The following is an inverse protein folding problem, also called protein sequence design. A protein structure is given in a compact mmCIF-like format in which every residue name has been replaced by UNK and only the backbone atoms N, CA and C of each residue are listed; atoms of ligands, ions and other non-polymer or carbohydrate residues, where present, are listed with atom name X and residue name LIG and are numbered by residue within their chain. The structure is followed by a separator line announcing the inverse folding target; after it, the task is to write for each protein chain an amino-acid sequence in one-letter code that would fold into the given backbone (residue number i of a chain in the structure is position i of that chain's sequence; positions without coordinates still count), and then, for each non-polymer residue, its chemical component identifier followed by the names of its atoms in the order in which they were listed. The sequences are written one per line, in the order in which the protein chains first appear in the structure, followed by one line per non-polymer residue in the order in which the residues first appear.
data_IF_503177720134
#
_entry.id   IF_503177720134
#
_cell.length_a   1.000
_cell.length_b   1.000
_cell.length_c   1.000
_cell.angle_alpha   90.00
_cell.angle_beta   90.00
_cell.angle_gamma   90.00
#
_symmetry.space_group_name_H-M   'P 1'
#
loop_
_entity.id
_entity.type
_entity.pdbx_description
1 polymer ?
#
# COMPACT_ATOMS: atom_id res chain seq x y z
N UNK A 1 -18.31 4.97 -18.47
CA UNK A 1 -17.59 4.35 -17.16
C UNK A 1 -16.33 5.60 -17.38
N UNK A 2 -16.25 6.21 -16.67
CA UNK A 2 -15.36 7.59 -16.59
C UNK A 2 -14.03 6.80 -15.10
N UNK A 3 -13.15 5.67 -15.88
CA UNK A 3 -11.96 5.23 -15.00
C UNK A 3 -11.38 6.05 -14.27
N UNK A 4 -11.01 7.28 -14.85
CA UNK A 4 -10.18 7.92 -14.51
C UNK A 4 -10.45 8.70 -12.71
N UNK A 5 -12.03 8.89 -12.91
CA UNK A 5 -12.59 9.25 -11.32
C UNK A 5 -12.48 8.17 -10.18
N UNK A 6 -12.74 7.00 -10.60
CA UNK A 6 -12.08 6.17 -9.62
C UNK A 6 -11.04 6.14 -9.57
N UNK A 7 -10.25 5.93 -10.05
CA UNK A 7 -8.51 6.09 -9.96
C UNK A 7 -7.91 7.21 -8.96
N UNK A 8 -9.05 8.59 -9.71
CA UNK A 8 -8.62 9.73 -8.75
C UNK A 8 -8.47 9.67 -7.35
N UNK A 9 -10.01 8.68 -7.08
CA UNK A 9 -9.98 8.31 -5.24
C UNK A 9 -9.03 8.14 -4.78
N UNK A 10 -8.10 6.89 -5.59
CA UNK A 10 -7.06 6.16 -5.09
C UNK A 10 -5.99 7.08 -5.20
N UNK A 11 -5.22 7.88 -5.54
CA UNK A 11 -4.27 8.75 -5.31
C UNK A 11 -4.48 10.07 -4.40
N UNK A 12 -5.77 9.76 -3.76
CA UNK A 12 -5.79 10.77 -2.48
C UNK A 12 -5.78 9.72 -1.12
N UNK A 13 -5.49 8.72 -1.49
CA UNK A 13 -5.61 7.57 0.03
C UNK A 13 -4.51 8.00 0.85
N UNK A 14 -4.64 8.48 2.17
CA UNK A 14 -3.37 8.41 2.66
C UNK A 14 -2.37 7.17 2.98
N UNK A 15 -0.84 7.49 3.10
CA UNK A 15 0.15 6.38 3.41
C UNK A 15 0.83 6.86 4.31
N UNK A 16 1.91 6.31 4.85
CA UNK A 16 3.03 6.75 5.87
C UNK A 16 3.85 7.40 5.10
N UNK A 17 4.32 8.80 5.41
CA UNK A 17 5.16 9.72 4.69
C UNK A 17 4.82 9.93 3.25
N UNK A 18 3.67 9.82 3.26
CA UNK A 18 3.29 9.78 1.67
C UNK A 18 3.93 9.12 0.60
N UNK A 19 4.20 7.73 1.03
CA UNK A 19 5.19 6.81 0.14
C UNK A 19 4.17 6.12 -0.80
N UNK A 20 2.67 6.02 -0.91
CA UNK A 20 2.30 5.45 -1.32
C UNK A 20 2.49 3.71 -1.98
N UNK A 21 3.00 2.89 -0.55
CA UNK A 21 3.45 1.82 -1.37
C UNK A 21 2.86 1.14 -2.11
N UNK A 22 1.86 1.24 -3.04
CA UNK A 22 1.17 0.10 -3.85
C UNK A 22 1.08 0.58 -5.29
N UNK A 23 0.72 -0.29 -6.31
CA UNK A 23 0.36 -0.38 -7.72
C UNK A 23 -1.08 -0.50 -7.84
N UNK A 24 -2.03 0.03 -8.68
CA UNK A 24 -3.01 -0.44 -9.23
C UNK A 24 -3.21 -0.54 -10.85
N UNK A 25 -3.33 -1.86 -11.29
CA UNK A 25 -3.18 -2.47 -12.18
C UNK A 25 -4.66 -2.95 -12.76
N UNK A 26 -4.83 -2.30 -13.89
CA UNK A 26 -6.31 -2.25 -14.49
C UNK A 26 -6.32 -3.53 -15.23
N UNK A 27 -7.40 -4.67 -15.37
CA UNK A 27 -7.46 -5.34 -15.98
C UNK A 27 -8.73 -6.09 -16.57
N UNK A 28 -8.71 -5.44 -18.01
CA UNK A 28 -10.34 -5.60 -18.75
C UNK A 28 -10.54 -6.74 -19.72
N UNK A 29 -9.22 -7.08 -20.15
CA UNK A 29 -8.94 -8.20 -21.77
C UNK A 29 -9.47 -9.62 -21.00
N UNK A 30 -10.50 -10.23 -22.04
CA UNK A 30 -10.80 -11.08 -21.65
C UNK A 30 -9.76 -12.42 -21.03
N UNK A 31 -8.74 -11.99 -22.31
CA UNK A 31 -7.52 -13.15 -22.32
C UNK A 31 -6.61 -12.53 -21.12
N UNK A 32 -6.56 -11.91 -20.05
CA UNK A 32 -5.77 -11.30 -19.26
C UNK A 32 -6.68 -11.65 -17.89
N UNK A 33 -7.65 -11.47 -18.34
CA UNK A 33 -9.09 -12.05 -17.02
C UNK A 33 -8.81 -13.28 -16.80
N UNK A 34 -9.01 -14.46 -17.84
CA UNK A 34 -8.49 -15.67 -18.23
C UNK A 34 -7.19 -16.20 -17.25
N UNK A 35 -6.22 -15.04 -17.64
CA UNK A 35 -4.89 -15.81 -17.09
C UNK A 35 -4.75 -15.13 -15.33
N UNK A 36 -5.65 -14.19 -15.46
CA UNK A 36 -5.40 -14.10 -13.77
C UNK A 36 -6.57 -14.46 -13.01
N UNK A 37 -7.37 -15.36 -13.83
CA UNK A 37 -8.20 -16.50 -12.92
C UNK A 37 -8.01 -17.69 -12.36
N UNK A 38 -6.56 -17.90 -13.31
CA UNK A 38 -5.75 -19.29 -12.71
C UNK A 38 -4.79 -19.07 -11.56
N UNK A 39 -5.03 -18.23 -10.71
CA UNK A 39 -4.42 -17.95 -10.03
C UNK A 39 -5.26 -17.49 -8.59
N UNK A 40 -6.51 -17.75 -9.32
CA UNK A 40 -7.51 -17.79 -7.92
C UNK A 40 -8.10 -18.75 -7.69
N UNK A 41 -8.27 -18.70 -6.51
CA UNK A 41 -9.16 -20.20 -5.41
C UNK A 41 -10.78 -19.56 -5.14
N UNK A 42 -11.19 -21.39 -5.63
CA UNK A 42 -12.97 -21.22 -5.78
C UNK A 42 -13.56 -20.48 -6.35
N UNK A 43 -14.95 -19.68 -5.78
CA UNK A 43 -15.56 -18.91 -6.63
C UNK A 43 -15.39 -17.58 -7.08
N UNK A 44 -14.11 -17.20 -6.63
CA UNK A 44 -13.18 -16.07 -7.37
C UNK A 44 -12.81 -16.16 -8.80
N UNK A 45 -12.82 -17.81 -9.27
CA UNK A 45 -12.32 -17.73 -10.90
C UNK A 45 -12.97 -17.42 -11.74
N UNK A 46 -14.68 -17.76 -11.32
CA UNK A 46 -15.96 -17.41 -11.85
C UNK A 46 -16.01 -15.39 -11.84
N UNK A 47 -15.92 -14.93 -10.85
CA UNK A 47 -16.16 -13.67 -10.60
C UNK A 47 -15.07 -12.78 -11.51
N UNK A 48 -13.98 -13.42 -11.58
CA UNK A 48 -12.89 -12.57 -12.29
C UNK A 48 -13.09 -12.96 -13.59
N UNK A 49 -13.63 -14.03 -14.32
CA UNK A 49 -13.97 -13.94 -15.53
C UNK A 49 -15.21 -13.06 -15.70
N UNK A 50 -16.22 -13.11 -15.32
CA UNK A 50 -17.58 -12.50 -15.26
C UNK A 50 -17.51 -10.81 -15.29
N UNK A 51 -16.66 -10.51 -13.82
CA UNK A 51 -16.78 -9.19 -14.38
C UNK A 51 -15.84 -8.32 -15.25
N UNK A 52 -16.45 -7.19 -15.55
CA UNK A 52 -16.10 -6.21 -16.74
C UNK A 52 -14.70 -5.41 -16.49
N UNK A 53 -14.14 -5.82 -15.46
CA UNK A 53 -13.21 -4.89 -14.91
C UNK A 53 -12.69 -5.63 -13.65
N UNK A 54 -11.38 -5.99 -13.60
CA UNK A 54 -10.59 -5.92 -12.04
C UNK A 54 -9.51 -5.05 -11.85
N UNK A 55 -9.83 -4.54 -10.60
CA UNK A 55 -7.89 -3.81 -10.23
C UNK A 55 -7.55 -4.72 -9.25
N UNK A 56 -6.29 -4.66 -9.30
CA UNK A 56 -5.73 -5.65 -8.55
C UNK A 56 -4.82 -4.76 -8.22
N UNK A 57 -4.54 -4.89 -6.60
CA UNK A 57 -3.49 -3.81 -5.80
C UNK A 57 -2.58 -4.62 -5.60
N UNK A 58 -1.34 -3.89 -5.75
CA UNK A 58 -0.07 -4.80 -5.52
C UNK A 58 0.46 -4.00 -4.17
N UNK A 59 1.16 -4.08 -3.18
CA UNK A 59 1.86 -3.93 -2.07
C UNK A 59 3.24 -3.39 -2.76
N UNK A 60 3.94 -2.95 -2.66
CA UNK A 60 5.52 -2.22 -2.69
C UNK A 60 6.19 -2.64 -1.47
N UNK A 61 7.08 -3.85 -1.37
CA UNK A 61 7.34 -4.41 -0.20
C UNK A 61 8.95 -3.45 -0.29
N UNK A 62 8.93 -2.66 -1.16
CA UNK A 62 10.83 -2.26 -0.99
C UNK A 62 10.87 -0.36 -1.04
N UNK A 63 9.93 0.03 0.24
CA UNK A 63 9.37 1.38 -0.31
C UNK A 63 10.60 2.49 0.12
N UNK A 64 11.66 2.16 0.70
CA UNK A 64 12.91 3.00 0.27
C UNK A 64 12.89 3.47 -0.87
N UNK A 65 12.72 2.55 -2.01
CA UNK A 65 13.22 2.71 -3.09
C UNK A 65 12.46 4.18 -3.86
N UNK A 66 11.10 5.04 -3.07
CA UNK A 66 10.54 5.93 -3.38
C UNK A 66 11.01 7.12 -2.91
N UNK A 67 11.80 6.53 -1.84
CA UNK A 67 12.49 8.10 -0.85
C UNK A 67 13.11 8.81 -1.62
N UNK A 68 13.64 8.53 -2.67
CA UNK A 68 14.38 9.68 -3.46
C UNK A 68 13.07 10.68 -4.08
N UNK A 69 12.12 10.53 -4.53
CA UNK A 69 11.43 11.06 -5.33
C UNK A 69 10.39 11.72 -4.38
N UNK A 70 9.98 11.28 -2.92
CA UNK A 70 9.62 11.89 -1.93
C UNK A 70 10.16 13.06 -1.73
N UNK A 71 11.76 13.33 -1.43
CA UNK A 71 12.33 13.75 -1.06
C UNK A 71 12.52 15.14 -2.27
N UNK A 72 12.50 14.80 -3.40
CA UNK A 72 12.48 15.93 -4.34
C UNK A 72 11.20 16.25 -4.43
N UNK A 73 10.52 15.95 -3.94
CA UNK A 73 8.70 16.59 -3.40
C UNK A 73 9.09 17.29 -2.95
N UNK A 74 9.59 17.03 -1.58
CA UNK A 74 9.76 17.99 -0.42
C UNK A 74 10.63 18.89 -0.49
N UNK A 75 11.82 19.04 -1.40
CA UNK A 75 12.55 19.87 -1.43
C UNK A 75 11.41 21.13 -2.74
N UNK A 76 11.07 20.46 -3.32
CA UNK A 76 10.04 21.56 -4.29
C UNK A 76 9.18 22.17 -3.63
N UNK A 77 8.45 21.34 -2.15
CA UNK A 77 7.21 21.98 -1.48
C UNK A 77 8.19 23.16 -0.72
N UNK A 78 9.55 23.10 -0.56
CA UNK A 78 10.41 24.11 0.65
C UNK A 78 10.37 24.12 1.99
N UNK A 79 10.53 22.32 2.20
CA UNK A 79 10.60 21.88 3.12
C UNK A 79 12.00 22.10 3.46
N UNK A 80 12.42 22.00 5.15
CA UNK A 80 13.77 21.97 5.47
C UNK A 80 14.31 20.66 5.17
N UNK A 81 16.15 21.27 5.12
CA UNK A 81 17.01 20.02 4.85
C UNK A 81 16.99 19.35 5.56
N UNK A 82 17.20 19.29 6.93
CA UNK A 82 16.84 18.47 7.66
C UNK A 82 15.62 17.00 7.73
N UNK A 83 14.30 17.79 7.68
CA UNK A 83 13.16 17.00 7.53
C UNK A 83 13.60 16.26 6.44
N UNK A 84 14.15 16.87 5.46
CA UNK A 84 14.27 15.77 3.99
C UNK A 84 15.68 15.00 4.62
N UNK A 85 16.22 14.88 4.96
CA UNK A 85 17.51 14.07 5.22
C UNK A 85 17.07 13.18 6.42
N UNK A 86 16.19 13.06 6.89
CA UNK A 86 16.11 12.68 8.49
C UNK A 86 14.76 11.33 7.62
N UNK A 87 13.82 11.92 6.42
CA UNK A 87 13.22 11.10 5.84
C UNK A 87 13.38 9.24 5.60
N UNK A 88 14.63 9.27 5.31
CA UNK A 88 15.36 7.30 5.26
C UNK A 88 15.31 6.99 6.32
N UNK A 89 15.94 7.26 7.32
CA UNK A 89 15.84 6.95 8.82
C UNK A 89 14.84 6.99 9.42
N UNK A 90 13.51 7.83 9.23
CA UNK A 90 12.39 7.52 9.82
C UNK A 90 11.61 7.12 9.07
N UNK A 91 11.45 6.04 7.75
CA UNK A 91 11.02 5.20 6.83
C UNK A 91 11.36 3.57 7.56
N UNK A 92 12.90 3.80 7.82
CA UNK A 92 13.76 2.31 8.26
C UNK A 92 12.82 2.08 10.03
N UNK A 93 13.01 3.12 10.51
CA UNK A 93 12.38 3.47 12.36
C UNK A 93 10.89 2.16 11.92
N UNK A 94 9.86 3.24 11.09
CA UNK A 94 8.92 3.11 11.35
C UNK A 94 8.16 1.79 10.16
N UNK A 95 9.00 1.75 8.98
CA UNK A 95 8.22 0.65 8.29
C UNK A 95 9.17 -0.49 8.11
N UNK A 96 9.83 -0.77 9.46
CA UNK A 96 10.26 -1.51 9.63
C UNK A 96 11.63 -2.46 8.90
N UNK A 97 12.16 -1.55 7.30
CA UNK A 97 13.03 -2.13 6.39
C UNK A 97 14.59 -2.26 7.03
N UNK A 98 14.91 -3.19 6.76
CA UNK A 98 16.28 -2.96 7.24
C UNK A 98 16.46 -4.45 8.85
N UNK A 99 17.52 -5.68 8.45
CA UNK A 99 17.25 -6.60 9.27
C UNK A 99 17.63 -6.12 10.78
N UNK A 100 18.88 -5.31 10.80
CA UNK A 100 19.64 -4.47 11.90
C UNK A 100 18.53 -4.08 12.75
N UNK A 101 17.87 -3.34 12.14
CA UNK A 101 16.75 -1.83 13.16
C UNK A 101 15.76 -2.91 13.36
N UNK A 102 15.74 -4.05 12.51
CA UNK A 102 14.17 -4.99 13.36
C UNK A 102 14.61 -5.81 14.56
N UNK A 103 15.90 -6.30 14.82
CA UNK A 103 16.30 -7.00 15.29
C UNK A 103 16.36 -6.27 16.73
N UNK A 104 17.06 -5.21 16.89
CA UNK A 104 17.34 -4.31 18.12
C UNK A 104 15.77 -3.84 18.35
N UNK A 105 14.42 -3.65 18.08
CA UNK A 105 13.78 -3.09 17.73
C UNK A 105 13.16 -4.25 18.58
N UNK A 106 12.83 -5.54 18.18
CA UNK A 106 12.13 -6.15 18.56
C UNK A 106 12.69 -6.78 19.94
N UNK A 107 14.30 -7.03 20.58
CA UNK A 107 14.69 -6.83 21.60
C UNK A 107 14.41 -5.60 22.50
N UNK A 108 14.35 -4.86 22.26
CA UNK A 108 13.81 -3.31 23.05
C UNK A 108 12.43 -3.21 23.76
N UNK A 109 12.12 -3.62 22.45
CA UNK A 109 10.32 -3.79 22.92
C UNK A 109 10.25 -4.89 23.58
N UNK A 110 10.54 -5.89 23.33
CA UNK A 110 10.27 -6.86 24.27
C UNK A 110 10.63 -7.16 25.89
N UNK A 111 11.85 -6.57 26.40
CA UNK A 111 12.26 -5.98 27.06
C UNK A 111 11.38 -4.67 27.76
N UNK A 112 11.48 -3.52 26.94
CA UNK A 112 10.20 -2.46 27.71
C UNK A 112 8.86 -2.55 27.71
N UNK A 113 8.32 -3.53 27.05
CA UNK A 113 6.72 -4.22 27.29
C UNK A 113 6.13 -3.97 28.65
N UNK A 114 6.95 -4.78 29.34
CA UNK A 114 6.06 -4.63 30.62
C UNK A 114 5.33 -3.14 31.00
N UNK A 115 6.63 -2.25 31.17
CA UNK A 115 6.71 -1.25 32.26
C UNK A 115 6.16 0.41 30.96
N UNK A 116 6.35 -0.03 29.83
CA UNK A 116 5.91 1.13 29.05
C UNK A 116 5.59 0.26 27.57
N UNK A 117 4.28 1.07 27.20
CA UNK A 117 4.11 0.67 25.46
C UNK A 117 4.91 0.94 24.91
N UNK A 118 5.53 0.30 24.43
CA UNK A 118 6.78 0.81 23.06
C UNK A 118 6.33 -0.23 21.79
N UNK A 119 5.98 0.66 20.94
CA UNK A 119 5.83 0.56 19.52
C UNK A 119 6.64 -1.11 18.75
N UNK A 120 5.80 -1.87 19.44
CA UNK A 120 6.22 -3.55 18.73
C UNK A 120 6.58 -3.15 16.89
N UNK A 121 7.75 -3.80 16.57
CA UNK A 121 8.31 -4.56 15.38
C UNK A 121 7.17 -4.74 14.48
N UNK A 122 7.14 -4.13 13.33
CA UNK A 122 5.80 -4.21 12.13
C UNK A 122 6.32 -4.95 11.00
N UNK A 123 6.95 -5.74 10.48
CA UNK A 123 7.42 -5.91 8.84
C UNK A 123 7.33 -4.97 7.75
N UNK A 124 7.73 -5.03 7.21
CA UNK A 124 7.78 -4.30 6.18
C UNK A 124 6.52 -4.65 5.24
N UNK A 125 6.73 -5.73 5.26
CA UNK A 125 5.52 -6.30 4.43
C UNK A 125 3.49 -6.23 5.25
N UNK A 126 3.93 -6.32 6.44
CA UNK A 126 2.85 -5.49 7.03
C UNK A 126 2.67 -4.51 6.61
N UNK A 127 2.90 -3.48 6.92
CA UNK A 127 3.37 -2.01 6.98
C UNK A 127 2.96 -1.12 5.24
N UNK A 128 3.31 -2.03 4.72
CA UNK A 128 2.84 -1.89 2.98
C UNK A 128 1.62 -2.68 2.71
N UNK A 129 1.51 -3.72 3.14
CA UNK A 129 0.12 -4.13 3.45
C UNK A 129 -1.04 -3.33 3.84
N UNK A 130 -0.77 -2.96 4.66
CA UNK A 130 -1.51 -1.80 5.51
C UNK A 130 -2.17 -0.51 4.75
N UNK A 131 -1.04 0.05 4.13
CA UNK A 131 -1.11 1.29 3.22
C UNK A 131 -2.13 0.83 2.27
N UNK A 132 -1.98 -0.51 1.15
CA UNK A 132 -2.22 -0.80 -0.02
C UNK A 132 -4.13 -0.89 0.63
N UNK A 133 -4.17 -1.66 1.76
CA UNK A 133 -5.54 -1.62 2.23
C UNK A 133 -5.98 -0.29 2.41
N UNK A 134 -5.54 0.72 2.84
CA UNK A 134 -6.12 2.16 2.42
C UNK A 134 -6.48 2.54 1.40
N UNK A 135 -5.99 2.78 0.91
CA UNK A 135 -6.21 2.45 -0.77
C UNK A 135 -7.36 1.79 -1.40
N UNK A 136 -6.96 0.35 -1.55
CA UNK A 136 -8.44 -0.43 -1.76
C UNK A 136 -9.71 0.10 -1.41
N UNK A 137 -9.67 0.65 0.39
CA UNK A 137 -11.03 0.93 0.66
C UNK A 137 -11.49 2.51 0.18
N UNK A 138 -10.31 3.01 0.23
CA UNK A 138 -10.67 4.24 -0.98
C UNK A 138 -11.25 4.26 -1.73
N UNK A 139 -10.68 3.10 -3.29
CA UNK A 139 -10.78 2.87 -4.57
C UNK A 139 -12.75 2.03 -4.19
N UNK A 140 -12.46 1.26 -3.13
CA UNK A 140 -14.34 0.34 -3.18
C UNK A 140 -15.50 2.07 -3.09
N UNK A 141 -14.68 2.44 -1.77
CA UNK A 141 -15.83 3.69 -1.45
C UNK A 141 -15.92 4.78 -2.91
N UNK A 142 -14.49 4.78 -3.73
CA UNK A 142 -14.92 6.03 -4.58
C UNK A 142 -16.04 5.08 -5.93
N UNK A 143 -15.77 3.67 -5.90
CA UNK A 143 -16.53 3.25 -6.92
C UNK A 143 -18.06 3.28 -6.46
N UNK A 144 -18.37 2.79 -5.10
CA UNK A 144 -19.60 2.97 -4.41
C UNK A 144 -20.33 4.28 -4.80
N UNK A 145 -19.60 5.81 -4.79
CA UNK A 145 -20.17 6.72 -4.96
C UNK A 145 -20.64 7.00 -6.29
N UNK A 146 -20.09 6.48 -7.48
CA UNK A 146 -20.47 6.28 -8.45
C UNK A 146 -21.40 5.30 -9.16
N UNK A 147 -22.21 4.36 -7.72
CA UNK A 147 -23.30 3.44 -8.51
C UNK A 147 -22.19 2.32 -9.03
N UNK A 148 -21.20 1.76 -8.83
CA UNK A 148 -20.37 0.52 -8.89
C UNK A 148 -20.31 -0.02 -8.27
N UNK A 149 -21.41 -1.27 -7.64
CA UNK A 149 -21.05 -2.45 -7.12
C UNK A 149 -19.50 -2.96 -7.23
N UNK A 150 -18.94 -3.10 -5.85
CA UNK A 150 -17.74 -3.91 -5.99
C UNK A 150 -17.68 -4.91 -5.47
N UNK A 151 -16.54 -6.32 -5.37
CA UNK A 151 -16.67 -7.46 -5.17
C UNK A 151 -15.16 -7.52 -4.70
N UNK A 152 -14.82 -7.77 -3.24
CA UNK A 152 -13.10 -7.85 -2.73
C UNK A 152 -12.84 -9.50 -2.71
N UNK A 153 -11.85 -10.10 -3.31
CA UNK A 153 -11.30 -11.28 -3.25
C UNK A 153 -10.02 -10.86 -2.88
N UNK A 154 -9.38 -11.67 -1.91
CA UNK A 154 -7.83 -11.71 -1.31
C UNK A 154 -7.69 -12.84 -1.84
N UNK A 155 -6.16 -12.77 -2.66
CA UNK A 155 -5.06 -13.96 -2.51
C UNK A 155 -4.86 -14.12 -1.62
#
# INVERSE_FOLDING_TARGET
MNKGLVLHGLQRAPSGFNLQPYACVLVQDAADRNTLSAAMLGDNVRKVKEAPLIAVFASDLEPSKRVPAIQEMMRSAGQSTADIQQLPLKLRFFGGEGHLAGAIRNGLSTALTPFQPVPTYVPTIAWSYKSTMLAVSQYILAAESHGIGTFRSCL
#
